data_IF_898316525354
#
_entry.id   IF_898316525354
#
_cell.length_a   1.000
_cell.length_b   1.000
_cell.length_c   1.000
_cell.angle_alpha   90.00
_cell.angle_beta   90.00
_cell.angle_gamma   90.00
#
_symmetry.space_group_name_H-M   'P 1'
#
loop_
_entity.id
_entity.type
_entity.pdbx_description
1 polymer ?
#
# COMPACT_ATOMS: atom_id res chain seq x y z
N UNK A 1 3.44 15.47 -5.26
CA UNK A 1 3.46 16.40 -5.79
C UNK A 1 2.85 16.33 -7.29
N UNK A 2 1.79 15.39 -7.36
CA UNK A 2 0.99 15.53 -8.26
C UNK A 2 -0.30 16.04 -7.91
N UNK A 3 -0.63 15.99 -6.37
CA UNK A 3 -1.47 16.07 -5.65
C UNK A 3 -2.35 14.64 -5.16
N UNK A 4 -1.55 13.68 -5.13
CA UNK A 4 -2.05 12.58 -4.91
C UNK A 4 -1.89 12.49 -3.49
N UNK A 5 -2.93 11.41 -2.60
CA UNK A 5 -2.73 11.27 -1.14
C UNK A 5 -2.04 10.26 -0.83
N UNK A 6 -0.81 9.91 0.05
CA UNK A 6 0.13 8.77 0.17
C UNK A 6 -0.51 8.35 1.79
N UNK A 7 -0.58 7.00 1.34
CA UNK A 7 -0.51 5.85 2.53
C UNK A 7 0.63 4.86 3.01
N UNK A 8 1.18 4.77 4.07
CA UNK A 8 1.69 3.81 4.22
C UNK A 8 0.75 2.29 4.89
N UNK A 9 0.73 1.55 4.32
CA UNK A 9 -0.03 0.04 4.64
C UNK A 9 0.84 -0.79 5.01
N UNK A 10 1.16 -1.16 5.53
CA UNK A 10 2.05 -1.82 6.61
C UNK A 10 1.04 -2.89 7.64
N UNK A 11 1.42 -4.11 8.01
CA UNK A 11 0.70 -4.96 9.06
C UNK A 11 1.11 -3.87 10.23
N UNK A 12 -0.40 -3.70 11.11
CA UNK A 12 0.45 -2.81 12.13
C UNK A 12 0.57 -4.16 13.38
N UNK A 13 1.37 -4.55 13.38
CA UNK A 13 2.25 -4.85 14.52
C UNK A 13 3.45 -4.51 15.15
N UNK A 14 3.15 -2.78 15.41
CA UNK A 14 4.60 -2.30 16.27
C UNK A 14 3.96 -0.89 16.17
N UNK A 15 4.21 -0.54 17.17
CA UNK A 15 3.82 1.02 18.10
C UNK A 15 4.08 1.97 16.80
N UNK A 16 3.49 3.34 16.98
CA UNK A 16 3.48 4.36 16.20
C UNK A 16 5.33 4.81 15.88
N UNK A 17 5.42 4.92 16.92
CA UNK A 17 6.65 5.11 17.49
C UNK A 17 7.89 4.61 16.26
N UNK A 18 7.75 3.19 16.44
CA UNK A 18 8.71 2.35 15.75
C UNK A 18 8.38 2.86 14.54
N UNK A 19 7.16 2.92 13.74
CA UNK A 19 6.68 2.86 12.31
C UNK A 19 7.37 4.55 12.18
N UNK A 20 7.72 5.28 12.82
CA UNK A 20 7.47 6.81 12.52
C UNK A 20 9.34 6.90 12.19
N UNK A 21 10.41 6.02 13.08
CA UNK A 21 11.83 6.09 12.88
C UNK A 21 11.97 5.33 11.43
N UNK A 22 10.93 4.02 11.52
CA UNK A 22 11.96 3.36 9.51
C UNK A 22 11.23 3.97 8.77
N UNK A 23 10.23 5.20 9.12
CA UNK A 23 9.95 5.46 7.74
C UNK A 23 11.37 6.99 7.50
N UNK A 24 11.70 7.45 8.70
CA UNK A 24 12.65 8.35 8.87
C UNK A 24 14.02 7.53 8.48
N UNK A 25 13.96 6.45 8.87
CA UNK A 25 15.14 6.10 8.35
C UNK A 25 15.35 5.19 6.90
N UNK A 26 14.37 5.52 6.34
CA UNK A 26 14.08 5.24 4.70
C UNK A 26 14.63 6.77 3.94
N UNK A 27 14.49 7.64 4.87
CA UNK A 27 15.03 8.84 4.46
C UNK A 27 13.20 9.25 3.87
N UNK A 28 12.13 8.92 4.41
CA UNK A 28 10.75 9.65 4.27
C UNK A 28 10.29 10.45 5.38
N UNK A 29 9.72 11.51 4.93
CA UNK A 29 8.87 12.20 6.22
C UNK A 29 7.61 11.77 6.63
N UNK A 30 7.53 11.06 7.63
CA UNK A 30 5.67 10.82 7.80
C UNK A 30 4.58 12.08 7.90
N UNK A 31 4.91 13.06 7.97
CA UNK A 31 4.19 14.32 7.25
C UNK A 31 3.78 14.54 6.06
N UNK A 32 4.51 13.44 5.27
CA UNK A 32 4.00 13.52 3.86
C UNK A 32 3.07 12.59 3.65
N UNK A 33 2.85 11.67 4.56
CA UNK A 33 1.27 10.73 4.36
C UNK A 33 0.08 11.11 5.08
N UNK A 34 -1.12 10.63 4.43
CA UNK A 34 -2.30 11.26 5.22
C UNK A 34 -2.45 9.91 6.31
N UNK A 35 -2.12 9.13 5.93
CA UNK A 35 -2.64 7.78 6.86
C UNK A 35 -0.89 6.89 7.24
N UNK A 36 -0.58 6.11 8.11
CA UNK A 36 0.11 5.57 8.30
C UNK A 36 -0.22 4.74 9.39
N UNK A 37 -0.11 3.39 9.14
CA UNK A 37 -1.02 1.39 9.92
C UNK A 37 -0.09 1.78 11.04
N UNK A 38 -0.98 1.59 11.89
CA UNK A 38 0.47 1.05 13.24
C UNK A 38 -0.63 0.37 14.59
N UNK A 39 -0.08 -0.13 15.03
CA UNK A 39 -0.76 -1.01 16.49
C UNK A 39 -1.82 -0.62 17.01
N UNK A 40 -1.47 0.66 17.23
CA UNK A 40 -2.33 1.57 18.43
C UNK A 40 -3.81 1.77 17.80
N UNK A 41 -3.79 2.01 16.50
CA UNK A 41 -4.93 2.72 15.78
C UNK A 41 -6.02 1.72 14.79
N UNK A 42 -5.16 0.42 14.07
CA UNK A 42 -5.41 -0.57 13.44
C UNK A 42 -6.06 -1.93 14.17
N UNK A 43 -6.99 -2.58 13.54
CA UNK A 43 -7.27 -3.34 14.11
C UNK A 43 -6.93 -4.63 13.49
N UNK A 44 -6.60 -4.76 12.45
CA UNK A 44 -7.06 -5.67 11.55
C UNK A 44 -5.52 -6.03 10.54
N UNK A 45 -4.85 -7.58 10.58
CA UNK A 45 -4.03 -7.39 9.62
C UNK A 45 -4.09 -7.60 8.19
N UNK A 46 -3.20 -7.41 7.52
CA UNK A 46 -3.08 -7.70 5.86
C UNK A 46 -2.86 -10.01 6.22
N UNK A 47 -3.12 -10.32 5.23
CA UNK A 47 -4.10 -10.20 4.23
C UNK A 47 -5.72 -9.77 4.64
N UNK A 48 -6.21 -10.04 5.45
CA UNK A 48 -7.38 -9.68 5.97
C UNK A 48 -7.77 -8.54 5.01
N UNK A 49 -9.55 -8.87 4.57
CA UNK A 49 -9.98 -7.60 3.79
C UNK A 49 -10.61 -6.76 4.85
N UNK A 50 -10.75 -7.38 6.01
CA UNK A 50 -11.10 -5.91 6.72
C UNK A 50 -10.12 -4.77 7.01
N UNK A 51 -9.12 -5.44 6.98
CA UNK A 51 -7.18 -4.33 7.10
C UNK A 51 -7.50 -3.23 6.02
N UNK A 52 -7.55 -3.69 4.90
CA UNK A 52 -8.14 -2.69 3.50
C UNK A 52 -9.23 -1.61 4.17
N UNK A 53 -10.62 -2.45 4.57
CA UNK A 53 -11.99 -1.93 4.77
C UNK A 53 -11.63 -0.61 5.49
N UNK A 54 -10.90 -0.91 6.46
CA UNK A 54 -10.67 0.13 7.84
C UNK A 54 -10.01 1.20 7.13
N UNK A 55 -9.31 0.76 6.64
CA UNK A 55 -8.15 2.13 5.84
C UNK A 55 -8.90 2.82 5.00
N UNK A 56 -9.50 2.54 4.10
CA UNK A 56 -10.93 2.96 3.24
C UNK A 56 -11.49 3.95 4.08
N UNK A 57 -12.66 3.16 5.17
CA UNK A 57 -12.73 3.72 5.72
C UNK A 57 -12.63 5.22 6.58
N UNK A 58 -11.43 4.68 7.15
CA UNK A 58 -10.60 6.20 7.53
C UNK A 58 -9.89 7.11 6.71
N UNK A 59 -9.34 6.77 5.85
CA UNK A 59 -9.45 7.98 4.46
C UNK A 59 -10.56 8.57 4.19
N UNK A 60 -11.35 7.90 3.70
CA UNK A 60 -13.36 8.20 3.23
C UNK A 60 -13.09 8.22 1.88
N UNK A 61 -12.16 7.18 1.21
CA UNK A 61 -11.88 6.99 -0.15
C UNK A 61 -13.03 5.79 -0.31
N UNK A 62 -13.67 5.33 -1.71
CA UNK A 62 -13.95 4.21 -2.45
C UNK A 62 -12.79 3.45 -2.94
N UNK A 63 -12.67 2.11 -2.96
CA UNK A 63 -11.72 1.26 -3.34
C UNK A 63 -11.37 1.74 -5.19
N UNK A 64 -12.30 2.23 -5.30
CA UNK A 64 -11.77 2.72 -7.10
C UNK A 64 -11.29 3.78 -7.27
N UNK A 65 -11.05 4.48 -5.98
CA UNK A 65 -9.93 5.53 -5.90
C UNK A 65 -8.45 5.37 -5.41
N UNK A 66 -8.27 4.31 -5.31
CA UNK A 66 -7.00 3.86 -4.92
C UNK A 66 -6.33 2.90 -5.69
N UNK A 67 -4.67 2.86 -5.27
CA UNK A 67 -4.02 2.30 -5.70
C UNK A 67 -3.01 1.46 -5.21
N UNK A 68 -2.91 0.16 -4.28
CA UNK A 68 -2.03 -0.58 -3.72
C UNK A 68 -0.70 -1.12 -4.46
N UNK A 69 0.27 -0.53 -3.63
CA UNK A 69 1.24 -1.05 -4.11
C UNK A 69 2.28 -1.54 -3.25
N UNK A 70 2.70 -3.07 -3.51
CA UNK A 70 3.20 -3.55 -3.06
C UNK A 70 4.02 -4.92 -3.72
N UNK A 71 4.55 -5.84 -3.04
CA UNK A 71 5.27 -6.95 -3.31
C UNK A 71 4.92 -7.95 -3.00
N UNK A 72 3.93 -8.07 -1.77
CA UNK A 72 3.42 -9.79 -1.41
C UNK A 72 1.99 -9.78 -1.90
N UNK A 73 2.22 -10.96 -2.80
CA UNK A 73 1.23 -11.79 -3.27
C UNK A 73 -0.01 -11.91 -2.68
N UNK A 74 0.16 -12.58 -1.69
CA UNK A 74 -0.94 -13.23 -0.34
C UNK A 74 -1.37 -11.23 -0.03
N UNK A 75 -0.74 -10.60 0.47
CA UNK A 75 -0.65 -9.70 1.61
C UNK A 75 -1.25 -8.48 0.87
N UNK A 76 -0.75 -7.62 -0.43
CA UNK A 76 -1.06 -7.30 -0.89
C UNK A 76 -2.22 -7.26 -2.28
N UNK A 77 -1.88 -8.32 -3.04
CA UNK A 77 -2.83 -8.55 -4.08
C UNK A 77 -4.41 -8.55 -3.69
N UNK A 78 -4.57 -8.79 -2.81
CA UNK A 78 -5.66 -9.41 -1.97
C UNK A 78 -6.79 -8.14 -1.70
N UNK A 79 -6.31 -6.79 -1.94
CA UNK A 79 -7.04 -5.21 -2.06
C UNK A 79 -7.99 -5.19 -3.66
N UNK A 80 -7.35 -6.06 -4.35
CA UNK A 80 -8.01 -6.30 -5.55
C UNK A 80 -9.19 -6.78 -5.09
N UNK A 81 -9.66 -7.72 -4.28
CA UNK A 81 -11.74 -8.04 -4.07
C UNK A 81 -11.85 -6.77 -3.56
N UNK A 82 -12.07 -5.96 -3.48
CA UNK A 82 -12.76 -4.80 -2.99
C UNK A 82 -12.40 -3.98 -4.18
N UNK A 83 -11.71 -3.90 -5.10
CA UNK A 83 -11.94 -2.94 -6.27
C UNK A 83 -10.92 -1.90 -6.25
N UNK A 84 -9.52 -2.15 -5.34
CA UNK A 84 -8.74 -1.24 -5.42
C UNK A 84 -7.71 -2.45 -6.68
N UNK A 85 -6.67 -0.68 -7.26
CA UNK A 85 -6.36 -1.08 -8.38
C UNK A 85 -4.67 -1.87 -7.71
N UNK A 86 -4.32 -2.56 -8.50
CA UNK A 86 -2.66 -3.53 -7.94
C UNK A 86 -1.62 -2.95 -8.45
N UNK A 87 -0.45 -2.83 -7.94
CA UNK A 87 1.01 -2.55 -8.79
C UNK A 87 1.66 -3.67 -7.94
N UNK A 88 1.96 -4.52 -8.43
CA UNK A 88 2.79 -5.50 -7.86
C UNK A 88 4.21 -5.37 -8.17
N UNK A 89 5.26 -4.95 -7.33
CA UNK A 89 6.80 -4.64 -7.63
C UNK A 89 7.13 -5.81 -7.84
N UNK A 90 8.36 -6.11 -8.47
CA UNK A 90 8.78 -7.46 -8.92
C UNK A 90 10.22 -7.89 -8.52
N UNK A 91 10.45 -6.31 -7.73
CA UNK A 91 12.08 -6.49 -7.35
C UNK A 91 12.28 -7.27 -6.39
N UNK A 92 11.69 -7.91 -5.18
CA UNK A 92 11.32 -8.37 -4.33
C UNK A 92 10.09 -9.46 -4.14
N UNK A 93 9.73 -10.27 -4.63
CA UNK A 93 8.33 -10.47 -4.69
C UNK A 93 8.28 -11.81 -3.73
N UNK A 94 7.21 -11.73 -3.06
CA UNK A 94 7.24 -12.53 -2.07
C UNK A 94 5.54 -13.05 -2.49
N UNK A 95 5.48 -14.50 -2.79
CA UNK A 95 5.10 -15.40 -2.87
C UNK A 95 4.58 -16.64 -2.36
N UNK A 96 4.33 -16.71 -0.94
CA UNK A 96 4.18 -17.99 0.11
C UNK A 96 3.46 -19.16 -0.44
N UNK A 97 2.29 -18.57 -1.21
CA UNK A 97 1.32 -20.03 -1.46
C UNK A 97 1.72 -20.29 -3.27
N UNK A 98 2.43 -19.93 -3.72
CA UNK A 98 2.81 -19.89 -4.93
C UNK A 98 1.52 -19.87 -6.08
N UNK A 99 0.88 -18.61 -5.52
CA UNK A 99 -0.44 -18.87 -6.40
C UNK A 99 -0.21 -17.49 -7.65
N UNK A 100 -1.39 -17.68 -8.63
CA UNK A 100 -1.18 -17.00 -9.78
C UNK A 100 -1.24 -15.88 -9.60
N UNK A 101 0.17 -15.09 -9.99
CA UNK A 101 -0.35 -13.92 -10.07
C UNK A 101 -1.53 -13.16 -10.77
N UNK A 102 -2.17 -12.32 -10.25
CA UNK A 102 -2.94 -11.47 -10.75
C UNK A 102 -3.14 -9.91 -10.34
N UNK A 103 -2.58 -8.95 -11.13
CA UNK A 103 -2.25 -7.93 -10.74
C UNK A 103 -2.59 -6.84 -12.00
N UNK A 104 -3.47 -5.37 -11.75
CA UNK A 104 -3.54 -4.61 -12.72
C UNK A 104 -2.33 -3.86 -13.30
N UNK A 105 -1.79 -3.97 -12.27
CA UNK A 105 -0.38 -3.41 -12.84
C UNK A 105 1.00 -4.28 -12.46
N UNK A 106 2.22 -4.61 -12.86
CA UNK A 106 3.18 -5.12 -12.70
C UNK A 106 4.60 -4.18 -13.75
N UNK A 107 5.85 -4.28 -12.50
CA UNK A 107 6.70 -4.07 -13.05
C UNK A 107 8.48 -3.93 -12.00
N UNK A 108 8.98 -3.47 -12.34
CA UNK A 108 10.18 -3.14 -11.51
C UNK A 108 10.02 -1.65 -10.73
N UNK A 109 10.93 -1.26 -10.05
CA UNK A 109 10.74 0.01 -9.43
C UNK A 109 11.02 0.85 -10.18
N UNK A 110 12.32 0.71 -11.47
CA UNK A 110 12.34 1.85 -12.24
C UNK A 110 10.60 1.57 -13.43
N UNK A 111 10.28 1.01 -13.74
CA UNK A 111 8.64 0.82 -14.59
C UNK A 111 7.57 1.70 -13.50
N UNK A 112 7.49 0.93 -12.24
CA UNK A 112 7.15 1.98 -11.44
C UNK A 112 6.87 3.49 -11.41
N UNK A 113 8.47 3.99 -11.73
CA UNK A 113 8.90 5.08 -11.37
C UNK A 113 7.86 5.95 -12.57
N UNK A 114 8.13 5.26 -13.95
CA UNK A 114 8.01 5.41 -15.25
C UNK A 114 6.20 5.94 -15.09
N UNK A 115 6.15 5.15 -14.70
CA UNK A 115 4.08 4.75 -14.17
C UNK A 115 3.89 6.24 -13.67
N UNK A 116 4.43 6.41 -12.60
CA UNK A 116 4.01 7.29 -11.69
C UNK A 116 4.17 8.95 -12.24
N UNK A 117 5.43 8.73 -12.59
CA UNK A 117 5.49 10.11 -14.19
C UNK A 117 4.55 10.38 -15.36
N UNK A 118 3.94 9.10 -15.93
CA UNK A 118 2.62 9.08 -16.27
C UNK A 118 1.47 9.54 -16.25
N UNK A 119 1.38 9.51 -14.92
CA UNK A 119 0.01 9.96 -14.08
C UNK A 119 -0.62 11.39 -14.43
N UNK A 120 -1.77 11.90 -14.46
CA UNK A 120 -2.24 13.16 -14.12
C UNK A 120 -1.89 13.50 -12.87
N UNK A 121 -1.85 15.25 -13.10
CA UNK A 121 -2.02 15.73 -11.91
C UNK A 121 -2.63 15.82 -11.71
N UNK A 122 -3.49 16.11 -9.98
CA UNK A 122 -4.70 16.37 -9.88
C UNK A 122 -4.84 17.64 -8.77
#
# INVERSE_FOLDING_TARGET
>A
DKGYNLVIATNPLFPKKAIYYRIEWAGLNPEDFIYITTFEKNHYCKPQLLYYEEILKDIKKLPEECLMVGNDVQEDLVAAKLGIKTYLITDNILNRGKDKIISDYIGNYEDFLKFVKKLPRI
#
